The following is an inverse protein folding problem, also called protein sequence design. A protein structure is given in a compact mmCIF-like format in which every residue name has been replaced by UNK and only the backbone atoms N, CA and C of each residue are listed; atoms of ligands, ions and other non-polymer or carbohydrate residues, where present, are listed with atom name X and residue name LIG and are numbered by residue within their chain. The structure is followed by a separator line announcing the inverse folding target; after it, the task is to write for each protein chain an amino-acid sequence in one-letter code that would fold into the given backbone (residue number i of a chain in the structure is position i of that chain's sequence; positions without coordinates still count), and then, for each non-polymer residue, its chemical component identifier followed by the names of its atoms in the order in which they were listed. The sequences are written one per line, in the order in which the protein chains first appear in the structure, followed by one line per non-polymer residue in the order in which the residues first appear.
data_IF_909421451501
#
_entry.id   IF_909421451501
#
_cell.length_a   1.000
_cell.length_b   1.000
_cell.length_c   1.000
_cell.angle_alpha   90.00
_cell.angle_beta   90.00
_cell.angle_gamma   90.00
#
_symmetry.space_group_name_H-M   'P 1'
#
loop_
_entity.id
_entity.type
_entity.pdbx_description
1 polymer ?
#
# COMPACT_ATOMS: atom_id res chain seq x y z
N UNK A 1 -5.10 9.08 -6.36
CA UNK A 1 -4.25 8.26 -5.79
C UNK A 1 -4.53 7.84 -4.36
N UNK A 2 -4.92 9.26 -3.74
CA UNK A 2 -4.66 9.00 -2.05
C UNK A 2 -6.14 8.44 -2.00
N UNK A 3 -7.10 8.85 -3.18
CA UNK A 3 -8.81 7.90 -3.18
C UNK A 3 -8.42 6.86 -2.54
N UNK A 4 -7.56 6.08 -3.65
CA UNK A 4 -7.11 4.62 -3.14
C UNK A 4 -6.99 4.26 -1.99
N UNK A 5 -6.51 5.21 -1.33
CA UNK A 5 -6.30 5.03 0.44
C UNK A 5 -7.55 5.13 0.87
N UNK A 6 -8.32 6.19 0.67
CA UNK A 6 -9.69 6.47 1.19
C UNK A 6 -10.49 5.51 0.93
N UNK A 7 -10.36 4.53 -0.29
CA UNK A 7 -10.95 3.41 -0.61
C UNK A 7 -10.96 2.18 0.23
N UNK A 8 -9.83 2.16 0.01
CA UNK A 8 -8.70 0.75 1.17
C UNK A 8 -9.42 0.82 2.71
N UNK A 9 -8.98 1.76 3.16
CA UNK A 9 -9.69 1.80 4.42
C UNK A 9 -10.88 1.45 4.51
N UNK A 10 -11.94 2.67 3.51
CA UNK A 10 -13.68 1.87 3.60
C UNK A 10 -13.74 0.49 2.79
N UNK A 11 -13.14 0.40 2.26
CA UNK A 11 -13.24 -1.30 2.04
C UNK A 11 -12.77 -2.43 3.07
N UNK A 12 -12.17 -1.82 3.76
CA UNK A 12 -11.05 -2.92 4.98
C UNK A 12 -10.80 -3.93 4.77
N UNK A 13 -10.95 -5.25 5.75
CA UNK A 13 -10.56 -6.42 5.55
C UNK A 13 -11.32 -7.60 4.86
N UNK A 14 -10.90 -8.30 3.93
CA UNK A 14 -11.42 -9.26 3.35
C UNK A 14 -11.11 -10.73 5.04
N UNK A 15 -12.81 -11.36 4.52
CA UNK A 15 -12.84 -12.73 5.29
C UNK A 15 -11.36 -13.26 5.02
N UNK A 16 -10.86 -13.96 6.02
CA UNK A 16 -9.97 -14.44 6.75
C UNK A 16 -8.47 -13.86 6.70
N UNK A 17 -8.52 -12.41 6.22
CA UNK A 17 -7.46 -11.42 6.43
C UNK A 17 -7.60 -10.35 7.49
N UNK A 18 -6.22 -10.24 7.63
CA UNK A 18 -5.56 -9.07 8.68
C UNK A 18 -6.58 -7.89 8.16
N UNK A 19 -6.48 -6.72 9.06
CA UNK A 19 -7.27 -5.55 8.76
C UNK A 19 -6.35 -4.55 8.15
N UNK A 20 -6.54 -3.74 7.06
CA UNK A 20 -6.00 -3.04 6.34
C UNK A 20 -5.58 -1.76 7.19
N UNK A 21 -4.08 -1.89 6.95
CA UNK A 21 -3.01 -0.88 8.13
C UNK A 21 -2.53 -0.05 6.90
N UNK A 22 -2.48 1.53 7.38
CA UNK A 22 -1.64 2.14 7.22
C UNK A 22 -0.78 3.00 7.69
N UNK A 23 -0.22 3.15 7.68
CA UNK A 23 1.73 4.42 8.03
C UNK A 23 1.76 5.02 7.52
N UNK A 24 1.48 6.16 7.96
CA UNK A 24 1.61 7.53 7.81
C UNK A 24 2.44 8.03 8.60
N UNK A 25 3.68 8.35 7.58
CA UNK A 25 4.85 8.74 8.20
C UNK A 25 5.42 10.24 7.45
N UNK A 26 5.90 10.88 8.83
CA UNK A 26 6.03 12.36 8.27
C UNK A 26 7.38 12.88 9.16
N UNK A 27 8.11 14.24 8.89
CA UNK A 27 9.32 14.63 9.73
C UNK A 27 8.90 15.75 10.13
N UNK A 28 9.95 16.41 11.57
CA UNK A 28 9.41 17.93 12.21
C UNK A 28 9.35 18.83 11.54
N UNK A 29 10.41 18.63 10.19
CA UNK A 29 10.78 19.64 9.21
C UNK A 29 9.66 20.56 8.35
N UNK A 30 8.74 18.59 8.34
CA UNK A 30 7.23 18.82 7.66
C UNK A 30 6.36 18.11 8.35
N UNK A 31 5.59 19.16 9.09
CA UNK A 31 4.28 18.41 9.81
C UNK A 31 3.09 17.86 9.25
N UNK A 32 3.57 18.17 7.69
CA UNK A 32 2.07 17.95 7.19
C UNK A 32 1.38 16.48 7.13
N UNK A 33 2.21 15.42 8.17
CA UNK A 33 1.88 14.18 8.92
C UNK A 33 0.46 14.74 9.34
N UNK A 34 0.24 15.32 10.26
CA UNK A 34 -0.55 15.70 10.84
C UNK A 34 -2.49 15.85 9.86
N UNK A 35 -1.83 17.06 9.21
CA UNK A 35 -3.00 17.06 8.18
C UNK A 35 -3.33 15.95 7.46
N UNK A 36 -2.45 15.75 7.37
CA UNK A 36 -2.91 14.33 6.15
C UNK A 36 -3.44 12.97 6.87
N UNK A 37 -3.23 12.77 8.14
CA UNK A 37 -3.95 12.46 9.15
C UNK A 37 -5.50 12.61 8.91
N UNK A 38 -5.53 13.54 9.41
CA UNK A 38 -6.54 14.87 9.55
C UNK A 38 -7.56 14.46 8.16
N UNK A 39 -7.11 14.96 6.91
CA UNK A 39 -7.64 13.96 5.83
C UNK A 39 -8.37 12.84 5.88
N UNK A 40 -7.21 11.70 6.03
CA UNK A 40 -8.20 10.35 6.17
C UNK A 40 -8.46 10.34 7.00
N UNK A 41 -8.50 10.62 7.98
CA UNK A 41 -9.64 10.28 9.41
C UNK A 41 -11.23 10.79 8.98
N UNK A 42 -11.11 12.22 8.36
CA UNK A 42 -12.31 12.79 8.08
C UNK A 42 -13.15 12.22 7.06
N UNK A 43 -12.55 11.48 6.09
CA UNK A 43 -12.84 10.85 4.67
C UNK A 43 -13.43 9.21 5.20
N UNK A 44 -12.69 8.83 6.29
CA UNK A 44 -13.58 7.42 6.67
C UNK A 44 -14.37 7.76 7.90
N UNK A 45 -14.40 8.53 8.60
CA UNK A 45 -15.70 9.18 9.64
C UNK A 45 -17.01 9.70 8.43
N UNK A 46 -16.62 9.92 7.46
CA UNK A 46 -17.67 10.35 6.34
C UNK A 46 -18.04 9.20 5.77
N UNK A 47 -17.66 8.33 5.41
CA UNK A 47 -17.90 7.32 4.53
C UNK A 47 -18.61 6.26 6.47
N UNK A 48 -18.73 6.19 7.13
CA UNK A 48 -18.76 5.28 7.84
C UNK A 48 -20.08 6.27 8.30
N UNK A 49 -20.15 7.53 8.44
CA UNK A 49 -21.78 8.10 8.47
C UNK A 49 -22.67 8.01 7.41
N UNK A 50 -22.33 7.80 6.33
CA UNK A 50 -22.69 7.27 4.99
C UNK A 50 -23.25 6.06 4.79
N UNK A 51 -22.51 5.49 6.01
CA UNK A 51 -22.20 3.59 6.03
C UNK A 51 -22.03 2.78 4.57
N UNK A 52 -21.12 3.54 4.11
CA UNK A 52 -20.56 3.32 2.44
C UNK A 52 -19.07 2.25 3.40
N UNK A 53 -18.38 2.75 4.61
CA UNK A 53 -17.65 2.04 4.92
C UNK A 53 -18.25 0.35 5.48
N UNK A 54 -16.82 -0.63 5.53
CA UNK A 54 -17.05 -2.16 6.23
C UNK A 54 -17.06 -1.47 7.63
N UNK A 55 -16.21 -0.58 8.44
CA UNK A 55 -16.64 -0.21 9.64
C UNK A 55 -17.75 0.66 9.90
N UNK A 56 -18.54 0.59 11.27
CA UNK A 56 -19.82 0.93 11.83
C UNK A 56 -19.49 1.66 12.60
N UNK A 57 -18.18 1.84 13.44
CA UNK A 57 -17.52 2.72 14.31
C UNK A 57 -16.12 3.13 13.89
N UNK A 58 -15.91 4.22 15.06
CA UNK A 58 -14.24 4.30 15.21
C UNK A 58 -13.63 4.93 16.47
N UNK A 59 -13.20 4.48 16.68
CA UNK A 59 -11.92 4.09 17.89
C UNK A 59 -10.81 5.02 17.79
N UNK A 60 -10.72 6.40 18.07
CA UNK A 60 -9.79 7.44 17.81
C UNK A 60 -8.90 7.35 18.99
N UNK A 61 -7.39 7.00 18.94
CA UNK A 61 -6.44 7.29 20.16
C UNK A 61 -5.81 8.41 19.65
N UNK A 62 -5.74 9.16 20.88
CA UNK A 62 -5.38 10.24 21.31
C UNK A 62 -3.99 10.66 21.98
N UNK A 63 -2.95 10.53 21.43
CA UNK A 63 -1.88 10.83 22.30
C UNK A 63 -1.43 12.21 22.40
N UNK A 64 -1.68 13.02 21.11
CA UNK A 64 -0.87 14.11 20.67
C UNK A 64 -1.82 15.21 20.95
N UNK A 65 -3.12 15.37 21.13
CA UNK A 65 -3.90 16.57 20.74
C UNK A 65 -4.80 16.10 22.07
N UNK A 66 -5.75 16.82 22.61
CA UNK A 66 -6.81 16.70 23.68
C UNK A 66 -8.05 16.03 22.70
N UNK A 67 -9.08 15.37 23.29
CA UNK A 67 -10.29 14.81 22.74
C UNK A 67 -11.08 16.14 21.78
N UNK A 68 -11.07 16.93 22.64
CA UNK A 68 -11.50 18.47 22.30
C UNK A 68 -11.65 18.70 20.55
N UNK A 69 -10.39 18.45 20.34
CA UNK A 69 -9.95 19.30 19.42
C UNK A 69 -10.18 18.32 18.09
N UNK A 70 -10.57 17.57 18.09
CA UNK A 70 -10.93 16.19 17.19
C UNK A 70 -12.44 16.09 17.08
N UNK A 71 -13.05 16.26 18.19
CA UNK A 71 -14.33 17.03 17.86
C UNK A 71 -14.62 18.50 17.40
N UNK A 72 -13.86 19.16 17.35
CA UNK A 72 -14.09 20.91 16.90
C UNK A 72 -13.43 20.43 15.37
N UNK A 73 -12.71 19.50 14.96
CA UNK A 73 -12.04 19.32 13.90
C UNK A 73 -13.18 18.52 12.85
N UNK A 74 -14.06 17.34 13.19
CA UNK A 74 -14.98 16.95 12.87
C UNK A 74 -16.35 18.06 12.57
N UNK A 75 -16.16 18.92 13.31
CA UNK A 75 -17.76 19.72 13.37
C UNK A 75 -17.34 20.74 12.40
N UNK A 76 -16.12 21.42 12.53
CA UNK A 76 -15.72 22.14 11.38
C UNK A 76 -15.88 21.57 9.78
N UNK A 77 -15.85 20.67 9.59
CA UNK A 77 -15.79 20.07 8.73
C UNK A 77 -17.45 19.59 8.10
N UNK A 78 -18.46 19.69 8.64
CA UNK A 78 -19.68 19.51 8.22
C UNK A 78 -20.52 18.32 9.04
N UNK A 79 -19.50 17.38 9.81
CA UNK A 79 -20.28 16.29 10.58
C UNK A 79 -21.38 16.86 11.55
N UNK A 80 -22.60 16.14 11.20
CA UNK A 80 -23.79 16.14 12.15
C UNK A 80 -23.38 15.99 13.68
N UNK A 81 -23.36 16.36 14.63
CA UNK A 81 -22.91 15.72 16.38
C UNK A 81 -24.10 14.73 16.88
N UNK A 82 -24.51 14.64 16.02
CA UNK A 82 -25.26 13.15 16.69
C UNK A 82 -25.00 11.85 16.17
N UNK A 83 -24.55 11.91 14.69
CA UNK A 83 -24.05 11.26 14.29
C UNK A 83 -22.31 10.97 14.71
N UNK A 84 -21.89 11.35 15.22
CA UNK A 84 -20.33 11.74 15.44
C UNK A 84 -20.24 10.92 16.85
N UNK A 85 -21.31 11.20 18.02
CA UNK A 85 -21.62 10.68 19.17
C UNK A 85 -22.01 8.93 19.69
N UNK A 86 -22.47 8.67 18.30
CA UNK A 86 -22.88 7.26 18.45
C UNK A 86 -21.43 6.07 17.74
N UNK A 87 -20.91 6.73 16.93
CA UNK A 87 -20.08 6.19 15.67
C UNK A 87 -18.81 6.52 15.87
N UNK A 88 -18.25 7.27 16.50
CA UNK A 88 -16.77 7.91 16.98
C UNK A 88 -16.35 7.95 18.64
N UNK A 89 -15.93 7.04 18.93
CA UNK A 89 -15.47 7.43 20.46
C UNK A 89 -13.66 8.07 20.59
N UNK A 90 -13.25 8.79 21.46
CA UNK A 90 -12.18 9.25 21.55
C UNK A 90 -11.71 8.73 22.68
N UNK A 91 -10.38 7.34 22.65
CA UNK A 91 -9.90 7.43 23.90
C UNK A 91 -8.84 8.23 23.79
N UNK A 92 -8.80 9.00 25.36
CA UNK A 92 -7.83 10.44 25.75
C UNK A 92 -6.45 9.75 26.37
N UNK A 93 -5.60 10.01 26.03
CA UNK A 93 -3.85 9.09 26.10
C UNK A 93 -3.27 10.54 26.14
N UNK A 94 -4.50 12.03 26.14
CA UNK A 94 -3.16 13.11 25.99
C UNK A 94 -3.20 13.43 27.51
N UNK A 95 -4.63 13.93 28.28
CA UNK A 95 -4.94 14.61 28.97
C UNK A 95 -4.49 14.13 30.77
N UNK A 96 -4.07 13.13 30.83
CA UNK A 96 -3.53 12.81 31.86
C UNK A 96 -2.49 11.14 31.53
N UNK A 97 -1.19 11.13 30.79
CA UNK A 97 -1.00 9.75 30.34
C UNK A 97 -0.54 9.05 31.18
N UNK A 98 -0.56 9.47 32.81
CA UNK A 98 0.27 8.73 33.84
C UNK A 98 -0.35 8.75 35.04
N UNK A 99 -1.61 8.96 35.08
CA UNK A 99 -3.05 9.50 36.04
C UNK A 99 -2.41 10.10 37.24
N UNK A 100 -1.64 11.35 36.76
CA UNK A 100 -0.70 12.10 37.76
C UNK A 100 -1.83 12.74 39.00
N UNK A 101 -3.13 13.13 38.12
CA UNK A 101 -3.87 14.24 38.01
C UNK A 101 -4.77 12.65 39.19
N UNK A 102 -5.22 12.19 39.35
CA UNK A 102 -6.09 11.08 40.22
C UNK A 102 -4.90 10.52 41.24
N UNK A 103 -3.70 10.38 41.25
CA UNK A 103 -2.80 9.81 42.42
C UNK A 103 -2.34 11.30 43.06
N UNK A 104 -2.87 12.33 42.96
CA UNK A 104 -2.59 13.44 43.57
C UNK A 104 -3.78 13.54 44.31
N UNK A 105 -5.26 13.83 43.46
CA UNK A 105 -6.51 13.69 44.02
C UNK A 105 -6.54 12.70 45.14
N UNK A 106 -6.30 11.46 44.88
CA UNK A 106 -6.42 9.90 45.80
C UNK A 106 -5.22 10.44 47.21
N UNK A 107 -4.22 11.05 46.85
CA UNK A 107 -3.45 11.56 48.46
C UNK A 107 -3.82 13.14 48.64
N UNK A 108 -4.65 13.48 48.18
CA UNK A 108 -5.12 14.73 48.79
C UNK A 108 -6.55 14.38 49.45
N UNK A 109 -7.23 13.06 48.99
CA UNK A 109 -8.83 12.97 49.58
C UNK A 109 -9.65 13.37 49.13
N UNK A 110 -9.87 13.95 48.11
CA UNK A 110 -11.10 14.85 47.16
C UNK A 110 -11.43 13.50 46.13
N UNK A 111 -12.58 13.25 46.37
CA UNK A 111 -13.10 11.89 45.12
C UNK A 111 -13.80 12.60 44.09
N UNK A 112 -13.53 12.45 43.20
CA UNK A 112 -14.09 13.04 42.17
C UNK A 112 -15.42 12.06 41.83
N UNK A 113 -16.77 12.79 41.53
CA UNK A 113 -17.79 11.99 40.67
C UNK A 113 -17.85 11.85 39.15
N UNK A 114 -17.63 11.14 38.84
CA UNK A 114 -17.39 11.17 36.95
C UNK A 114 -18.55 11.48 36.67
N UNK A 115 -18.27 12.57 35.71
CA UNK A 115 -19.12 13.30 35.19
C UNK A 115 -19.36 12.66 33.95
N UNK A 116 -20.05 11.82 32.51
CA UNK A 116 -19.65 11.25 32.06
C UNK A 116 -19.82 11.90 30.77
N UNK A 117 -18.41 12.27 30.37
CA UNK A 117 -17.66 12.64 29.21
C UNK A 117 -17.76 11.75 28.65
N UNK A 118 -17.80 12.20 27.03
CA UNK A 118 -18.14 10.29 25.79
C UNK A 118 -16.42 10.52 25.43
N UNK A 119 -15.55 11.18 25.88
CA UNK A 119 -13.82 10.54 26.25
C UNK A 119 -13.81 9.70 27.50
N UNK A 120 -13.60 8.27 27.32
CA UNK A 120 -12.98 7.64 28.01
C UNK A 120 -11.59 8.20 28.25
N UNK A 121 -10.84 8.12 29.15
CA UNK A 121 -9.16 8.66 30.07
C UNK A 121 -8.80 7.59 30.13
N UNK A 122 -8.24 7.24 29.71
CA UNK A 122 -6.42 6.11 29.27
C UNK A 122 -5.48 6.60 30.55
N UNK A 123 -5.06 6.20 31.35
CA UNK A 123 -4.18 6.77 32.69
C UNK A 123 -2.75 5.95 32.76
N UNK A 124 -2.74 4.94 32.00
CA UNK A 124 -1.45 4.40 32.04
C UNK A 124 -1.32 3.67 30.72
N UNK A 125 -0.63 4.73 30.04
CA UNK A 125 0.02 4.95 28.63
C UNK A 125 0.96 4.08 28.75
N UNK A 126 1.96 4.08 29.86
CA UNK A 126 2.73 2.62 29.98
C UNK A 126 2.19 1.43 29.34
N UNK A 127 1.08 0.85 29.85
CA UNK A 127 0.25 -0.37 29.96
C UNK A 127 -0.45 -0.57 28.22
N UNK A 128 0.47 -1.26 27.64
CA UNK A 128 0.09 -0.85 26.18
C UNK A 128 -0.82 -2.15 26.26
N UNK A 129 -0.76 -3.51 26.91
CA UNK A 129 -1.50 -4.86 26.94
C UNK A 129 -2.85 -4.20 27.67
N UNK A 130 -3.01 -3.56 28.60
CA UNK A 130 -4.37 -2.71 29.05
C UNK A 130 -5.07 -1.58 27.96
N UNK A 131 -4.23 -0.84 27.56
CA UNK A 131 -4.43 -0.39 26.06
C UNK A 131 -5.10 -1.21 25.12
N UNK A 132 -4.96 -2.26 24.56
CA UNK A 132 -5.30 -2.96 23.40
C UNK A 132 -6.85 -3.78 24.38
N UNK A 133 -6.76 -3.85 25.69
CA UNK A 133 -8.11 -4.11 25.40
C UNK A 133 -9.04 -3.29 25.67
N UNK A 134 -8.78 -2.43 26.64
CA UNK A 134 -9.41 -0.88 26.15
C UNK A 134 -9.56 -0.26 25.16
N UNK A 135 -9.15 -0.76 24.13
CA UNK A 135 -9.55 -0.17 22.25
C UNK A 135 -10.56 -1.63 21.87
N UNK A 136 -10.74 -2.40 22.06
CA UNK A 136 -11.29 -3.27 22.19
C UNK A 136 -12.90 -3.31 22.54
N UNK A 137 -12.82 -3.42 23.84
CA UNK A 137 -13.87 -3.22 24.49
C UNK A 137 -14.94 -2.00 24.09
N UNK A 138 -14.08 -0.73 24.06
CA UNK A 138 -14.58 -0.03 23.10
C UNK A 138 -15.24 0.43 21.98
N UNK A 139 -14.42 -0.52 20.84
CA UNK A 139 -14.81 -0.98 19.98
C UNK A 139 -16.40 -1.75 20.00
N UNK A 140 -16.30 -2.38 20.48
CA UNK A 140 -17.29 -3.82 21.18
C UNK A 140 -18.34 -3.21 21.63
N UNK A 141 -18.77 -1.94 22.36
CA UNK A 141 -19.38 -1.41 23.04
C UNK A 141 -20.22 -0.25 22.30
N UNK A 142 -19.31 -0.38 20.81
CA UNK A 142 -20.14 0.70 20.45
C UNK A 142 -20.76 0.03 18.67
N UNK A 143 -20.31 -0.55 18.77
CA UNK A 143 -20.51 -1.79 17.32
C UNK A 143 -21.87 -3.26 17.71
N UNK A 144 -21.46 -3.19 19.39
CA UNK A 144 -22.45 -4.03 19.87
C UNK A 144 -22.19 -5.70 19.70
N UNK A 145 -22.78 -6.32 20.26
CA UNK A 145 -22.39 -8.20 19.83
C UNK A 145 -22.96 -8.64 18.90
N UNK A 146 -22.52 -8.13 17.66
CA UNK A 146 -22.56 -8.22 16.34
C UNK A 146 -21.46 -8.69 15.21
N UNK A 147 -21.46 -9.01 14.02
CA UNK A 147 -20.63 -9.48 13.10
C UNK A 147 -19.50 -8.14 12.56
N UNK A 148 -20.67 -7.08 12.98
CA UNK A 148 -20.05 -5.59 12.83
C UNK A 148 -18.79 -5.34 12.68
N UNK A 149 -17.50 -4.94 12.58
CA UNK A 149 -16.70 -4.20 12.24
C UNK A 149 -16.36 -2.51 13.01
N UNK A 150 -15.25 -2.24 13.60
CA UNK A 150 -14.81 -0.88 13.69
C UNK A 150 -13.60 -0.69 13.13
N UNK A 151 -13.11 0.77 12.65
CA UNK A 151 -11.86 0.70 12.54
C UNK A 151 -11.09 1.37 13.79
N UNK A 152 -9.79 1.85 13.50
CA UNK A 152 -8.83 2.56 14.44
C UNK A 152 -8.10 3.04 14.05
N UNK A 153 -8.00 4.46 14.56
CA UNK A 153 -7.24 5.70 14.40
C UNK A 153 -6.48 5.83 15.67
N UNK A 154 -4.72 5.58 15.21
CA UNK A 154 -3.75 6.25 16.23
C UNK A 154 -3.16 7.45 15.63
N UNK A 155 -3.30 9.24 16.46
CA UNK A 155 -2.91 9.95 16.13
C UNK A 155 -1.75 10.29 16.66
N UNK A 156 -0.63 9.49 17.15
CA UNK A 156 0.98 9.41 17.32
C UNK A 156 1.47 8.29 17.60
N UNK A 157 2.13 7.50 16.93
CA UNK A 157 2.70 6.40 17.45
C UNK A 157 4.04 6.51 17.80
N UNK A 158 4.81 7.89 17.70
CA UNK A 158 5.64 8.87 17.90
C UNK A 158 5.98 8.86 19.76
N UNK A 159 4.84 9.48 19.99
CA UNK A 159 4.58 9.46 21.63
C UNK A 159 4.31 8.17 22.47
N UNK A 160 3.45 7.19 21.38
CA UNK A 160 3.41 5.83 22.09
C UNK A 160 4.99 5.17 22.78
N UNK A 161 5.35 5.35 21.42
CA UNK A 161 7.21 4.80 21.75
C UNK A 161 8.10 5.67 22.71
N UNK A 162 7.29 6.95 23.11
CA UNK A 162 8.33 7.70 24.26
C UNK A 162 7.94 6.60 25.20
N UNK A 163 6.70 6.06 25.62
CA UNK A 163 6.50 5.05 26.98
C UNK A 163 6.75 3.83 27.00
N UNK A 164 6.56 3.25 25.84
CA UNK A 164 6.42 1.39 25.43
C UNK A 164 7.55 1.61 24.61
N UNK A 165 8.37 -0.05 24.52
CA UNK A 165 9.34 -0.42 24.07
C UNK A 165 8.67 -0.90 22.27
N UNK A 166 9.36 -0.67 21.52
CA UNK A 166 8.94 -1.18 19.97
C UNK A 166 7.92 -2.81 19.81
N UNK A 167 8.33 -3.43 20.62
CA UNK A 167 7.77 -4.72 20.79
C UNK A 167 6.61 -4.49 21.08
N UNK A 168 6.27 -4.10 21.91
CA UNK A 168 5.04 -3.63 22.51
C UNK A 168 4.26 -3.27 21.72
N UNK A 169 4.69 -1.91 20.86
CA UNK A 169 3.58 -1.09 20.12
C UNK A 169 3.87 -1.70 18.60
N UNK A 170 4.43 -2.89 18.32
CA UNK A 170 4.59 -3.51 16.93
C UNK A 170 3.30 -4.27 17.36
N UNK A 171 3.69 -5.52 18.68
CA UNK A 171 2.57 -6.66 19.24
C UNK A 171 0.93 -5.95 19.47
N UNK A 172 0.84 -4.80 19.58
CA UNK A 172 -0.33 -4.15 20.08
C UNK A 172 -0.88 -3.97 18.51
N UNK A 173 -0.41 -3.03 17.49
CA UNK A 173 -0.65 -2.85 16.22
C UNK A 173 -1.18 -4.07 15.52
N UNK A 174 -0.31 -5.21 15.36
CA UNK A 174 -0.03 -6.67 14.59
C UNK A 174 -1.45 -7.37 15.70
N UNK A 175 -2.19 -7.13 16.61
CA UNK A 175 -2.95 -7.78 17.62
C UNK A 175 -4.34 -6.86 17.47
N UNK A 176 -4.08 -5.81 17.09
CA UNK A 176 -5.39 -4.62 16.07
C UNK A 176 -5.48 -5.04 14.89
N UNK A 177 -4.73 -5.58 14.19
CA UNK A 177 -4.32 -6.05 12.80
C UNK A 177 -5.27 -7.64 12.38
N UNK A 178 -5.22 -8.47 13.72
CA UNK A 178 -5.02 -9.91 13.05
C UNK A 178 -6.78 -9.73 14.13
N UNK A 179 -7.40 -8.96 14.79
CA UNK A 179 -8.70 -8.99 15.61
C UNK A 179 -9.82 -8.86 14.57
N UNK A 180 -10.53 -10.03 14.51
CA UNK A 180 -11.46 -10.23 13.50
C UNK A 180 -12.65 -8.76 13.28
N UNK A 181 -12.98 -8.37 14.39
CA UNK A 181 -13.99 -7.72 14.55
C UNK A 181 -13.17 -5.96 13.96
N UNK A 182 -11.97 -5.83 13.50
CA UNK A 182 -11.38 -4.79 13.61
C UNK A 182 -11.22 -4.73 11.51
N UNK A 183 -11.91 -3.70 11.32
CA UNK A 183 -12.14 -3.60 9.58
C UNK A 183 -10.63 -2.85 9.19
N UNK A 184 -10.46 -1.86 9.61
CA UNK A 184 -8.77 -1.14 9.16
C UNK A 184 -8.17 -0.24 10.21
N UNK A 185 -6.86 0.38 10.28
CA UNK A 185 -6.17 0.45 11.60
C UNK A 185 -4.97 1.41 10.49
N UNK A 186 -4.83 2.97 11.07
CA UNK A 186 -4.05 3.63 10.44
C UNK A 186 -3.24 4.33 11.45
N UNK A 187 -2.00 5.24 11.37
CA UNK A 187 -1.43 5.54 12.53
C UNK A 187 -0.38 7.13 11.76
N UNK A 188 0.16 7.63 12.95
CA UNK A 188 1.09 8.80 12.51
C UNK A 188 2.10 8.38 13.08
N UNK A 189 3.17 8.31 12.57
CA UNK A 189 4.99 8.64 12.81
C UNK A 189 5.58 9.31 12.48
N UNK A 190 6.34 10.33 13.21
CA UNK A 190 7.52 10.78 12.65
C UNK A 190 8.60 10.77 12.68
N UNK A 191 9.40 10.39 11.44
CA UNK A 191 10.30 9.09 11.16
C UNK A 191 11.61 9.40 11.85
N UNK A 192 11.74 11.27 11.42
CA UNK A 192 12.86 11.48 12.19
C UNK A 192 13.35 11.48 13.92
N UNK A 193 12.06 11.11 14.78
CA UNK A 193 12.47 10.71 15.69
C UNK A 193 12.77 8.95 16.17
N UNK A 194 12.65 8.63 15.27
CA UNK A 194 13.47 7.28 15.80
C UNK A 194 14.15 7.02 14.95
N UNK A 195 15.14 5.57 15.62
CA UNK A 195 15.87 5.07 14.86
C UNK A 195 15.14 4.19 13.26
N UNK A 196 15.99 4.15 12.08
CA UNK A 196 15.28 3.91 10.92
C UNK A 196 14.78 2.22 11.36
N UNK A 197 15.19 1.80 11.76
CA UNK A 197 14.54 0.52 12.66
C UNK A 197 13.21 0.60 13.04
N UNK A 198 12.70 1.52 13.69
CA UNK A 198 11.17 1.48 14.28
C UNK A 198 10.65 1.57 12.80
N UNK A 199 10.81 2.80 11.90
CA UNK A 199 10.02 2.95 10.86
C UNK A 199 9.74 1.84 9.77
N UNK A 200 11.24 1.53 9.81
CA UNK A 200 11.02 0.04 8.38
C UNK A 200 10.13 -1.65 9.09
N UNK A 201 10.04 -1.08 10.28
CA UNK A 201 9.19 -2.25 11.56
C UNK A 201 7.68 -1.84 11.53
N UNK A 202 7.77 -1.06 11.65
CA UNK A 202 5.62 -0.12 11.23
C UNK A 202 5.23 -0.56 9.90
N UNK A 203 6.33 0.10 9.11
CA UNK A 203 6.54 0.36 7.71
C UNK A 203 6.07 -1.45 7.42
N UNK A 204 6.64 -2.39 7.30
CA UNK A 204 6.27 -3.92 7.35
C UNK A 204 5.23 -4.47 8.09
N UNK A 205 4.50 -3.68 8.92
CA UNK A 205 3.37 -4.36 10.17
C UNK A 205 2.31 -3.45 8.88
N UNK A 206 2.74 -2.24 8.08
CA UNK A 206 1.23 -2.05 7.13
C UNK A 206 1.31 -2.34 6.02
N UNK A 207 -0.07 -2.58 5.49
CA UNK A 207 -0.14 -2.90 4.34
C UNK A 207 -0.10 -1.64 3.07
N UNK A 208 -0.19 -0.69 3.44
CA UNK A 208 0.23 0.60 2.52
C UNK A 208 1.18 1.60 3.36
N UNK A 209 1.81 2.32 3.22
CA UNK A 209 3.08 3.33 3.80
C UNK A 209 2.64 4.74 2.82
N UNK A 210 2.63 5.91 3.70
CA UNK A 210 2.76 7.47 3.15
C UNK A 210 2.83 8.15 3.56
N UNK A 211 4.85 8.38 2.81
CA UNK A 211 5.75 8.62 3.19
C UNK A 211 5.50 10.61 2.41
N UNK A 212 6.17 11.35 3.84
CA UNK A 212 5.58 12.68 3.20
C UNK A 212 7.42 13.34 3.40
N UNK A 213 7.63 13.94 2.22
CA UNK A 213 8.76 14.72 1.87
C UNK A 213 8.62 16.18 1.94
N UNK A 214 8.91 17.12 2.53
CA UNK A 214 9.17 18.33 2.12
C UNK A 214 9.30 18.75 0.27
N UNK A 215 8.92 19.69 0.03
CA UNK A 215 9.51 20.41 -0.73
C UNK A 215 10.36 20.94 -1.23
N UNK A 216 11.59 20.64 -1.09
CA UNK A 216 13.00 21.78 -0.72
C UNK A 216 12.88 22.30 -2.27
N UNK A 217 12.99 23.48 -2.40
CA UNK A 217 13.18 24.56 -3.61
C UNK A 217 14.55 23.97 -4.08
N UNK A 218 15.00 23.51 -5.52
CA UNK A 218 15.92 23.81 -6.02
C UNK A 218 16.88 24.93 -6.09
N UNK A 219 17.96 25.05 -5.19
CA UNK A 219 19.06 26.63 -5.73
C UNK A 219 19.85 25.92 -6.80
N UNK A 220 18.83 26.60 -7.84
CA UNK A 220 18.97 27.14 -9.13
C UNK A 220 19.38 28.53 -8.83
N UNK A 221 20.95 28.51 -9.55
CA UNK A 221 22.08 30.11 -8.79
C UNK A 221 21.79 31.37 -9.50
N UNK A 222 19.84 31.82 -9.46
CA UNK A 222 19.72 33.46 -9.19
C UNK A 222 19.72 33.75 -8.17
N UNK A 223 20.65 34.27 -7.77
CA UNK A 223 20.57 35.47 -6.06
C UNK A 223 19.91 36.97 -7.02
N UNK A 224 18.84 36.97 -6.28
CA UNK A 224 18.06 38.69 -6.13
C UNK A 224 16.97 38.05 -4.75
N UNK A 225 17.10 38.45 -3.37
CA UNK A 225 17.11 40.01 -3.02
C UNK A 225 15.89 39.73 -2.84
N UNK A 226 15.39 39.82 -1.12
CA UNK A 226 14.16 40.06 -0.58
C UNK A 226 13.10 39.36 -0.47
N UNK A 227 12.64 38.85 -1.52
CA UNK A 227 11.16 37.98 -2.15
C UNK A 227 11.26 36.02 -1.60
N UNK A 228 12.37 36.04 -0.77
CA UNK A 228 12.50 34.48 -0.64
C UNK A 228 11.62 34.43 0.98
N UNK A 229 11.11 35.15 1.61
CA UNK A 229 10.73 34.84 3.30
C UNK A 229 8.93 34.56 2.55
N UNK A 230 8.50 34.92 1.82
CA UNK A 230 7.23 34.68 1.33
C UNK A 230 6.98 33.79 0.26
N UNK A 231 7.90 33.26 -0.53
CA UNK A 231 7.94 31.84 -0.77
C UNK A 231 8.62 30.68 -0.08
N UNK A 232 9.17 31.01 0.91
CA UNK A 232 9.46 30.12 2.38
C UNK A 232 8.19 29.79 3.18
N UNK A 233 7.04 30.58 3.18
CA UNK A 233 5.90 30.37 4.18
C UNK A 233 4.78 29.52 2.82
N UNK A 234 4.75 29.97 1.82
CA UNK A 234 3.95 28.99 0.91
C UNK A 234 4.47 27.64 0.45
N UNK A 235 5.67 27.50 0.53
CA UNK A 235 6.45 26.31 0.42
C UNK A 235 6.51 25.09 1.55
N UNK A 236 6.41 26.20 2.55
CA UNK A 236 6.10 25.03 4.18
C UNK A 236 4.71 24.45 4.01
N UNK A 237 3.50 24.77 3.41
CA UNK A 237 2.35 24.39 2.54
C UNK A 237 2.39 22.98 2.11
N UNK A 238 3.67 23.03 1.20
CA UNK A 238 3.37 21.92 0.44
C UNK A 238 4.45 20.71 0.72
N UNK A 239 4.27 19.68 0.33
CA UNK A 239 4.97 18.83 0.11
C UNK A 239 4.42 17.52 -0.77
N UNK A 240 5.70 16.28 -1.02
CA UNK A 240 4.88 14.99 -1.97
C UNK A 240 4.77 14.31 -0.91
N UNK A 241 3.50 13.60 -1.60
CA UNK A 241 3.38 12.22 -0.50
C UNK A 241 3.25 11.08 -1.48
N UNK A 242 4.22 10.11 -1.16
CA UNK A 242 4.80 8.97 -1.73
C UNK A 242 3.67 8.05 -0.89
N UNK A 243 3.11 6.94 -1.50
CA UNK A 243 2.01 6.07 -1.65
C UNK A 243 2.58 4.91 -1.91
N UNK A 244 2.84 3.77 -1.55
CA UNK A 244 3.09 2.29 -1.25
C UNK A 244 2.14 1.87 -0.71
N UNK A 245 1.32 0.85 -2.13
CA UNK A 245 0.33 -0.03 -1.75
C UNK A 245 0.70 -1.56 -1.95
N UNK A 246 0.90 -2.40 -0.81
CA UNK A 246 1.41 -3.60 -0.98
C UNK A 246 -0.01 -4.65 -1.60
N UNK A 247 0.61 -5.46 -2.38
CA UNK A 247 -0.64 -6.50 -2.46
C UNK A 247 -0.07 -7.70 -2.06
N UNK A 248 -0.79 -8.57 -2.07
CA UNK A 248 -0.62 -10.02 -1.65
C UNK A 248 -0.06 -10.97 -2.18
N UNK A 249 0.67 -10.44 -3.79
CA UNK A 249 1.30 -11.28 -4.32
C UNK A 249 2.89 -10.43 -3.89
N UNK A 250 2.84 -9.87 -2.69
CA UNK A 250 4.34 -8.90 -2.53
C UNK A 250 4.23 -7.85 -3.30
N UNK A 251 3.77 -7.31 -4.85
CA UNK A 251 4.21 -6.42 -5.08
C UNK A 251 3.44 -5.25 -4.80
N UNK A 252 4.56 -4.12 -5.12
CA UNK A 252 4.57 -2.96 -4.40
C UNK A 252 4.08 -2.29 -5.56
N UNK A 253 2.99 -1.41 -5.58
CA UNK A 253 2.37 -0.22 -6.33
C UNK A 253 3.05 1.17 -5.60
N UNK A 254 3.54 1.96 -6.26
CA UNK A 254 4.36 3.30 -5.50
C UNK A 254 3.28 4.47 -6.35
N UNK A 255 2.76 5.22 -5.79
CA UNK A 255 1.97 6.43 -6.66
C UNK A 255 2.70 7.59 -5.47
N UNK A 256 3.24 8.71 -6.31
CA UNK A 256 3.60 10.02 -5.67
C UNK A 256 2.82 11.11 -6.28
N UNK A 257 2.44 11.83 -5.64
CA UNK A 257 0.94 13.12 -5.77
C UNK A 257 1.64 14.24 -4.55
N UNK A 258 1.49 15.84 -5.11
CA UNK A 258 1.24 16.48 -4.69
C UNK A 258 0.32 16.93 -3.19
N UNK A 259 1.03 17.58 -1.95
CA UNK A 259 0.44 17.97 -1.34
C UNK A 259 -0.02 19.52 -0.73
N UNK A 260 -0.72 20.00 -1.06
CA UNK A 260 -1.17 21.62 -0.43
C UNK A 260 -1.90 21.72 0.96
N UNK A 261 -1.43 22.04 1.87
CA UNK A 261 -2.29 22.83 2.75
C UNK A 261 -2.71 23.62 2.79
N UNK A 262 -4.39 23.59 2.57
CA UNK A 262 -5.00 25.33 2.72
C UNK A 262 -5.74 25.73 4.09
N UNK A 263 -6.18 26.28 4.66
CA UNK A 263 -7.05 26.81 5.78
C UNK A 263 -8.00 26.33 5.98
N UNK A 264 -8.58 25.50 5.20
CA UNK A 264 -9.94 24.90 5.45
C UNK A 264 -9.30 23.23 5.13
N UNK A 265 -8.30 22.64 4.66
CA UNK A 265 -8.05 21.51 4.61
C UNK A 265 -6.88 21.25 3.65
N UNK A 266 -6.77 19.88 3.35
CA UNK A 266 -5.64 19.62 2.50
C UNK A 266 -6.25 19.49 0.54
N UNK A 267 -5.74 19.73 0.10
CA UNK A 267 -5.62 19.84 -1.38
C UNK A 267 -4.88 18.58 -1.90
N UNK A 268 -5.07 17.72 -2.53
CA UNK A 268 -4.30 16.56 -3.26
C UNK A 268 -4.09 16.29 -4.60
N UNK A 269 -3.16 16.66 -5.17
CA UNK A 269 -2.89 16.99 -6.67
C UNK A 269 -2.04 16.16 -7.69
N UNK A 270 -2.43 15.89 -8.98
CA UNK A 270 -1.43 14.84 -9.26
C UNK A 270 0.01 15.74 -9.28
N UNK A 271 1.39 15.03 -9.28
CA UNK A 271 2.53 15.65 -9.31
C UNK A 271 2.58 16.56 -10.91
N UNK A 272 3.25 17.43 -10.78
CA UNK A 272 3.23 18.04 -12.12
C UNK A 272 4.55 17.40 -13.16
N UNK A 273 4.09 17.50 -13.71
CA UNK A 273 4.66 16.80 -14.95
C UNK A 273 6.41 16.93 -15.05
N UNK A 274 6.76 18.10 -14.42
CA UNK A 274 8.37 18.03 -14.63
C UNK A 274 9.37 17.06 -13.57
N UNK A 275 8.31 16.98 -12.55
CA UNK A 275 9.22 16.03 -11.84
C UNK A 275 9.27 14.32 -12.21
N UNK A 276 8.53 13.92 -13.51
CA UNK A 276 8.29 12.71 -13.94
C UNK A 276 8.76 12.49 -14.70
N UNK A 277 9.47 13.09 -15.13
CA UNK A 277 11.06 13.10 -16.30
C UNK A 277 12.11 12.70 -15.63
N UNK A 278 12.63 13.11 -14.56
CA UNK A 278 14.03 12.48 -13.20
C UNK A 278 13.53 10.93 -13.12
N UNK A 279 12.61 10.37 -12.60
CA UNK A 279 12.14 8.83 -12.42
C UNK A 279 12.03 8.41 -13.71
N UNK A 280 11.81 8.61 -14.61
CA UNK A 280 11.98 7.69 -16.29
C UNK A 280 13.13 7.95 -16.67
N UNK A 281 14.04 8.35 -16.32
CA UNK A 281 15.42 8.07 -16.81
C UNK A 281 16.27 7.15 -15.82
N UNK A 282 15.77 6.84 -14.66
CA UNK A 282 16.39 5.74 -13.84
C UNK A 282 16.33 4.44 -13.95
N UNK A 283 15.41 4.27 -15.08
CA UNK A 283 14.89 3.02 -15.16
C UNK A 283 16.73 3.01 -16.71
N UNK A 284 17.19 1.43 -16.62
CA UNK A 284 18.39 1.53 -17.99
C UNK A 284 17.11 1.13 -19.22
N UNK A 285 16.66 2.15 -20.23
CA UNK A 285 16.65 1.87 -21.55
C UNK A 285 17.26 0.85 -22.21
N UNK A 286 17.53 -0.51 -21.74
CA UNK A 286 18.29 -1.40 -22.57
C UNK A 286 17.53 -1.60 -24.22
N UNK A 287 17.63 -0.23 -24.56
CA UNK A 287 17.22 -0.34 -26.46
C UNK A 287 18.39 -1.53 -26.57
N UNK A 288 17.65 -2.87 -27.04
CA UNK A 288 18.42 -3.69 -27.41
C UNK A 288 18.53 -3.06 -29.32
N UNK A 289 19.39 -2.61 -29.07
CA UNK A 289 19.84 -2.24 -31.11
C UNK A 289 19.89 -3.69 -31.98
N UNK A 290 18.48 -4.34 -32.05
CA UNK A 290 18.88 -5.49 -33.23
C UNK A 290 18.84 -5.49 -34.45
N UNK A 291 19.27 -4.04 -34.79
CA UNK A 291 19.69 -3.74 -36.24
C UNK A 291 20.91 -3.94 -36.03
N UNK A 292 21.64 -5.01 -37.00
CA UNK A 292 22.77 -5.39 -37.29
C UNK A 292 23.60 -4.39 -38.20
N UNK A 293 24.22 -3.67 -37.53
CA UNK A 293 25.38 -2.86 -38.86
C UNK A 293 25.41 -3.33 -40.06
N UNK A 294 26.05 -2.67 -40.93
CA UNK A 294 26.21 -2.69 -42.10
C UNK A 294 27.73 -3.71 -42.67
N UNK A 295 28.81 -3.54 -41.75
CA UNK A 295 29.47 -4.35 -41.58
C UNK A 295 28.92 -5.72 -40.80
N UNK A 296 28.12 -5.72 -39.83
CA UNK A 296 27.99 -6.92 -39.15
C UNK A 296 26.81 -7.90 -40.32
N UNK A 297 26.19 -7.08 -41.14
CA UNK A 297 25.44 -7.65 -42.38
C UNK A 297 26.58 -8.34 -43.43
N UNK A 298 27.12 -7.52 -43.91
CA UNK A 298 28.65 -8.02 -45.16
C UNK A 298 29.46 -8.91 -44.23
N UNK A 299 29.59 -9.54 -42.79
CA UNK A 299 30.46 -10.36 -42.43
C UNK A 299 29.79 -11.90 -42.02
N UNK A 300 28.31 -10.93 -41.76
CA UNK A 300 26.98 -12.66 -42.01
C UNK A 300 27.22 -13.21 -42.94
N UNK A 301 27.17 -12.63 -44.36
CA UNK A 301 26.84 -13.05 -45.64
C UNK A 301 28.08 -13.45 -45.99
N UNK A 302 29.56 -13.52 -45.19
CA UNK A 302 30.67 -13.81 -45.63
C UNK A 302 30.67 -15.26 -45.03
N UNK A 303 30.24 -15.50 -43.82
CA UNK A 303 30.18 -16.04 -42.87
C UNK A 303 29.82 -18.25 -43.61
N UNK A 304 30.55 -18.50 -44.61
CA UNK A 304 30.13 -19.92 -45.15
C UNK A 304 30.24 -21.30 -43.38
N UNK A 305 29.60 -21.53 -43.28
CA UNK A 305 29.27 -22.57 -42.40
C UNK A 305 30.31 -23.74 -42.85
N UNK A 306 30.88 -24.81 -42.47
CA UNK A 306 31.48 -25.93 -42.73
C UNK A 306 30.66 -26.74 -42.56
N UNK A 307 29.35 -26.92 -42.43
CA UNK A 307 28.08 -27.65 -42.84
C UNK A 307 26.79 -27.43 -42.88
N UNK A 308 26.52 -26.72 -44.43
CA UNK A 308 25.65 -26.19 -45.08
C UNK A 308 24.93 -27.27 -45.83
N UNK A 309 23.96 -27.69 -45.13
CA UNK A 309 23.23 -28.79 -45.51
C UNK A 309 21.97 -28.31 -46.31
N UNK A 310 22.61 -29.28 -47.58
CA UNK A 310 22.42 -28.43 -49.34
C UNK A 310 20.89 -28.86 -49.14
N UNK A 311 20.11 -27.96 -48.55
CA UNK A 311 18.49 -28.11 -48.81
C UNK A 311 18.34 -27.08 -50.50
N UNK A 312 17.44 -27.53 -51.39
CA UNK A 312 16.99 -27.42 -52.90
C UNK A 312 16.78 -25.39 -52.52
N UNK A 313 17.07 -25.10 -51.80
CA UNK A 313 16.58 -23.45 -52.05
C UNK A 313 15.40 -23.12 -51.85
N UNK A 314 15.17 -24.39 -50.88
CA UNK A 314 13.31 -23.94 -50.56
C UNK A 314 13.63 -23.59 -48.95
N UNK A 315 12.96 -22.54 -49.12
CA UNK A 315 12.75 -21.87 -47.23
C UNK A 315 12.13 -22.56 -46.55
N UNK A 316 13.59 -23.43 -45.45
CA UNK A 316 13.53 -23.49 -44.24
C UNK A 316 12.46 -23.66 -43.29
N UNK A 317 11.41 -24.40 -43.62
CA UNK A 317 9.72 -24.50 -42.45
C UNK A 317 10.05 -25.38 -41.16
N UNK A 318 11.19 -24.58 -40.43
CA UNK A 318 11.39 -24.68 -39.41
C UNK A 318 9.87 -24.50 -38.36
N UNK A 319 9.49 -25.83 -38.24
CA UNK A 319 8.17 -25.74 -37.20
C UNK A 319 8.16 -25.93 -35.41
N UNK A 320 8.04 -24.42 -35.54
CA UNK A 320 8.09 -23.96 -34.50
C UNK A 320 6.63 -23.90 -33.35
N UNK A 321 5.76 -25.63 -33.76
CA UNK A 321 4.55 -25.23 -32.73
C UNK A 321 3.74 -24.74 -32.79
N UNK A 322 3.51 -23.64 -33.40
CA UNK A 322 2.80 -22.37 -33.40
C UNK A 322 2.12 -22.81 -35.29
N UNK A 323 0.71 -22.18 -35.25
CA UNK A 323 0.09 -22.56 -36.76
C UNK A 323 0.70 -21.36 -37.12
N UNK A 324 1.16 -21.52 -38.03
CA UNK A 324 1.09 -20.22 -38.84
C UNK A 324 0.17 -19.49 -39.64
N UNK A 325 0.02 -18.21 -39.65
CA UNK A 325 -1.60 -18.27 -40.32
C UNK A 325 -1.00 -17.40 -41.38
N UNK A 326 -1.04 -17.99 -42.30
CA UNK A 326 -0.85 -16.95 -43.86
C UNK A 326 -1.28 -15.88 -43.86
N UNK A 327 -0.66 -14.94 -43.93
CA UNK A 327 -0.74 -13.72 -44.15
C UNK A 327 -1.80 -12.99 -45.41
N UNK A 328 -2.80 -12.91 -44.92
CA UNK A 328 -4.16 -12.52 -46.10
C UNK A 328 -5.66 -13.39 -45.92
N UNK A 329 -5.94 -12.99 -44.72
CA UNK A 329 -7.70 -13.21 -45.14
C UNK A 329 -8.09 -12.65 -43.42
N UNK A 330 -8.81 -11.81 -43.69
CA UNK A 330 -9.67 -11.05 -42.47
C UNK A 330 -10.74 -12.22 -41.64
N UNK A 331 -10.42 -12.14 -40.38
CA UNK A 331 -11.47 -12.81 -39.43
C UNK A 331 -12.78 -12.96 -39.98
N UNK A 332 -14.13 -13.95 -39.49
CA UNK A 332 -13.79 -14.24 -37.94
C UNK A 332 -14.54 -15.68 -37.72
N UNK A 333 -14.56 -16.31 -37.04
CA UNK A 333 -15.54 -17.47 -36.35
C UNK A 333 -16.03 -18.38 -36.80
N UNK A 334 -15.37 -20.01 -36.69
CA UNK A 334 -16.25 -21.35 -36.10
C UNK A 334 -15.57 -22.36 -36.26
N UNK A 335 -15.36 -23.19 -35.47
CA UNK A 335 -15.56 -24.32 -35.07
C UNK A 335 -14.53 -25.50 -35.25
N UNK A 336 -13.71 -26.06 -34.88
CA UNK A 336 -13.44 -27.27 -34.47
C UNK A 336 -14.37 -28.59 -35.48
N UNK A 337 -14.23 -30.04 -35.23
CA UNK A 337 -12.33 -30.37 -35.51
C UNK A 337 -13.25 -31.86 -36.83
N UNK A 338 -11.61 -32.35 -37.33
CA UNK A 338 -11.74 -34.05 -37.45
C UNK A 338 -10.28 -34.03 -38.62
N UNK A 339 -9.93 -35.11 -38.10
CA UNK A 339 -9.98 -36.21 -38.52
C UNK A 339 -9.62 -36.64 -39.77
N UNK A 340 -9.05 -38.02 -40.99
CA UNK A 340 -7.73 -39.03 -40.06
C UNK A 340 -7.54 -39.52 -41.74
N UNK A 341 -6.07 -39.78 -41.11
CA UNK A 341 -5.12 -41.10 -42.18
C UNK A 341 -5.41 -40.88 -43.72
N UNK A 342 -4.28 -40.49 -44.32
CA UNK A 342 -4.12 -42.21 -44.84
C UNK A 342 -2.60 -41.76 -45.25
N UNK A 343 -1.59 -43.26 -44.92
CA UNK A 343 -1.51 -43.89 -45.54
C UNK A 343 -0.47 -43.25 -46.84
N UNK A 344 0.78 -43.81 -46.75
CA UNK A 344 1.67 -44.84 -46.90
C UNK A 344 2.42 -44.91 -48.39
N UNK A 345 3.95 -44.88 -48.56
CA UNK A 345 4.79 -45.59 -49.15
C UNK A 345 6.26 -45.86 -48.92
N UNK A 346 6.54 -47.02 -48.39
CA UNK A 346 8.01 -47.64 -48.11
C UNK A 346 9.06 -47.22 -48.80
N UNK A 347 9.88 -46.56 -48.32
CA UNK A 347 11.52 -47.19 -48.58
C UNK A 347 12.16 -47.25 -47.82
N UNK A 348 12.44 -48.51 -47.11
CA UNK A 348 13.80 -48.55 -45.97
C UNK A 348 15.29 -48.10 -46.33
N UNK A 349 15.25 -47.34 -45.30
CA UNK A 349 16.80 -46.79 -45.27
C UNK A 349 16.46 -46.79 -43.01
N UNK A 350 17.60 -47.48 -42.94
CA UNK A 350 17.37 -47.59 -41.51
C UNK A 350 17.85 -46.76 -40.67
N UNK A 351 16.38 -45.91 -40.33
CA UNK A 351 16.69 -44.78 -39.50
C UNK A 351 15.55 -45.22 -38.41
N UNK A 352 16.50 -45.46 -37.21
CA UNK A 352 15.52 -45.10 -35.40
C UNK A 352 14.50 -44.28 -35.18
N UNK A 353 13.65 -45.47 -35.05
CA UNK A 353 11.78 -44.76 -34.77
C UNK A 353 11.83 -44.43 -33.59
N UNK A 354 12.06 -43.32 -33.11
CA UNK A 354 11.49 -42.96 -31.74
C UNK A 354 10.49 -42.96 -31.56
N UNK A 355 9.27 -43.87 -30.77
CA UNK A 355 7.97 -44.20 -30.30
C UNK A 355 7.90 -43.19 -28.94
N UNK A 356 7.25 -42.31 -29.07
CA UNK A 356 7.03 -41.02 -27.98
C UNK A 356 5.72 -41.77 -27.81
N UNK A 357 5.56 -43.06 -26.70
CA UNK A 357 4.24 -43.24 -25.72
C UNK A 357 3.87 -42.60 -24.63
N UNK A 358 2.58 -42.06 -24.59
CA UNK A 358 2.81 -41.26 -23.18
C UNK A 358 2.03 -42.28 -22.19
N UNK A 359 3.02 -42.11 -21.39
CA UNK A 359 2.33 -44.21 -20.06
C UNK A 359 0.71 -43.40 -19.37
N UNK A 360 0.46 -41.94 -19.34
CA UNK A 360 -0.95 -41.42 -19.00
C UNK A 360 -1.60 -40.37 -19.70
N UNK A 361 -2.84 -40.16 -19.66
CA UNK A 361 -3.38 -39.26 -20.47
C UNK A 361 -4.40 -38.36 -19.78
N UNK A 362 -3.80 -38.53 -18.40
CA UNK A 362 -4.60 -38.19 -16.97
C UNK A 362 -4.24 -37.00 -16.21
N UNK A 363 -2.99 -36.33 -16.56
CA UNK A 363 -2.62 -35.26 -15.66
C UNK A 363 -2.67 -33.68 -16.74
N UNK A 364 -3.25 -33.00 -15.82
CA UNK A 364 -3.54 -31.69 -16.38
C UNK A 364 -2.29 -31.43 -15.82
N UNK A 365 -1.07 -30.04 -17.06
CA UNK A 365 0.17 -29.44 -16.94
C UNK A 365 -0.15 -28.50 -16.15
N UNK A 366 0.27 -28.81 -14.65
CA UNK A 366 0.82 -28.33 -13.72
C UNK A 366 2.89 -27.28 -14.09
N UNK A 367 2.21 -25.96 -13.93
CA UNK A 367 2.75 -25.01 -14.90
C UNK A 367 3.99 -24.46 -14.34
N UNK A 368 4.11 -25.35 -13.33
CA UNK A 368 5.36 -24.89 -12.18
C UNK A 368 6.51 -25.73 -12.64
N UNK A 369 6.58 -26.69 -13.18
CA UNK A 369 8.04 -27.49 -13.37
C UNK A 369 9.07 -26.65 -14.86
N UNK A 370 10.16 -26.21 -13.84
CA UNK A 370 11.11 -25.71 -14.91
C UNK A 370 11.81 -26.66 -15.44
N UNK A 371 11.91 -26.40 -17.16
CA UNK A 371 12.40 -27.12 -18.41
C UNK A 371 13.43 -27.76 -18.29
N UNK A 372 13.90 -27.44 -17.03
CA UNK A 372 15.98 -27.61 -17.28
C UNK A 372 16.20 -28.65 -16.72
N UNK A 373 15.70 -29.94 -15.49
CA UNK A 373 15.82 -30.85 -14.45
C UNK A 373 15.68 -32.13 -15.77
N UNK A 374 15.43 -32.20 -16.55
CA UNK A 374 15.65 -33.56 -17.37
C UNK A 374 16.64 -33.77 -18.29
N UNK A 375 17.62 -33.10 -18.15
CA UNK A 375 19.08 -33.66 -19.35
C UNK A 375 19.93 -34.35 -18.54
N UNK A 376 19.44 -35.76 -18.21
CA UNK A 376 20.60 -36.77 -18.43
C UNK A 376 20.94 -36.95 -19.57
N UNK A 377 21.91 -37.08 -20.34
CA UNK A 377 22.74 -37.76 -21.25
C UNK A 377 23.46 -38.51 -21.37
#
# INVERSE_FOLDING_TARGET
MAESVCRSLRDGSLEGEHATALSISDTLYSPLGSHVFHHFLYSLVSNIAASKSQARALVLVAYRRSPSFYLDLLKSRGLDHFLFDKKVLVLDCYSDPLGWKDRLLKSAGVVQQSAKNPSSVFKDVKDVPKLLSLILELGQGLVGQGREKFAVAIDSVSDMLRHASLQLVASLLSNLRCHDNISCVFWLMHSDLHVPRVSAALEYISTMSANLEPIIPSVDGQRRGSENLFNIEQNSHRGKLHIHLKRRNGRVKMHCEEVHVEQVGIKISAVSSESAIVNQSLLPKVQFNLQLSEKERDDRAKVVLPFEHQGNGEAIQIYDGRRSLSEGQKDPHLKVPSSTWSTSTETSTGNGEIHYLRDSDDECPDSDEDPDDDLDI
#
